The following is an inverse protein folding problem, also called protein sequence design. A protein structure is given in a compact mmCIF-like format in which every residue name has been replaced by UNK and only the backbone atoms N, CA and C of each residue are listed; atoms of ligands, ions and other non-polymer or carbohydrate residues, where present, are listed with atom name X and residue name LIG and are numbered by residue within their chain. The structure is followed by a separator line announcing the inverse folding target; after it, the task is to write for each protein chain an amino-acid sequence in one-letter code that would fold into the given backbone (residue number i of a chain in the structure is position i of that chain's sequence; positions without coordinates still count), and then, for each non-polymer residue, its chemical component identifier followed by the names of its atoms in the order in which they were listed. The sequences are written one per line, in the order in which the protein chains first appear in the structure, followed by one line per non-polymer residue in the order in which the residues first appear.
data_IF_563594810807
#
_entry.id   IF_563594810807
#
_cell.length_a   1.000
_cell.length_b   1.000
_cell.length_c   1.000
_cell.angle_alpha   90.00
_cell.angle_beta   90.00
_cell.angle_gamma   90.00
#
_symmetry.space_group_name_H-M   'P 1'
#
loop_
_entity.id
_entity.type
_entity.pdbx_description
1 polymer ?
#
# COMPACT_ATOMS: atom_id res chain seq x y z
N UNK A 1 5.65 22.42 19.72
CA UNK A 1 4.86 21.18 19.81
C UNK A 1 6.20 19.94 19.88
N UNK A 2 6.21 18.88 20.23
CA UNK A 2 7.72 17.98 19.57
C UNK A 2 7.67 17.72 18.31
N UNK A 3 8.59 18.00 17.40
CA UNK A 3 9.31 17.35 16.27
C UNK A 3 9.58 15.82 15.99
N UNK A 4 9.08 15.23 15.63
CA UNK A 4 9.55 13.59 15.34
C UNK A 4 10.41 13.60 14.15
N UNK A 5 12.40 12.96 15.04
CA UNK A 5 13.08 13.60 14.45
C UNK A 5 12.67 11.90 13.17
N UNK A 6 13.49 12.16 12.53
CA UNK A 6 13.27 10.65 11.24
C UNK A 6 14.64 10.56 10.46
N UNK A 7 14.73 9.13 10.54
CA UNK A 7 15.80 8.40 9.96
C UNK A 7 15.09 7.79 8.53
N UNK A 8 15.20 8.40 7.59
CA UNK A 8 15.47 7.02 5.74
C UNK A 8 16.44 6.40 6.05
N UNK A 9 15.83 5.00 5.72
CA UNK A 9 16.82 3.70 5.00
C UNK A 9 16.70 4.11 3.57
N UNK A 10 17.26 4.44 2.69
CA UNK A 10 17.30 4.16 1.19
C UNK A 10 16.58 5.65 0.62
N UNK A 11 17.52 6.05 -0.67
CA UNK A 11 16.53 7.06 -1.11
C UNK A 11 16.63 6.29 -2.42
N UNK A 12 15.77 5.79 -2.73
CA UNK A 12 15.39 4.91 -3.95
C UNK A 12 13.88 5.69 -4.70
N UNK A 13 13.38 5.07 -5.30
CA UNK A 13 11.93 5.51 -5.59
C UNK A 13 11.08 6.04 -4.60
N UNK A 14 10.98 4.83 -4.01
CA UNK A 14 9.87 5.03 -2.55
C UNK A 14 9.86 6.26 -1.38
N UNK A 15 11.70 6.05 -1.12
CA UNK A 15 12.27 7.27 -0.12
C UNK A 15 11.84 8.48 -0.53
N UNK A 16 12.64 8.73 -1.62
CA UNK A 16 12.41 10.05 -2.91
C UNK A 16 11.27 10.69 -2.78
N UNK A 17 9.91 9.51 -3.82
CA UNK A 17 9.02 9.68 -4.28
C UNK A 17 7.84 10.10 -2.88
N UNK A 18 7.93 8.66 -2.01
CA UNK A 18 7.01 8.37 -1.63
C UNK A 18 6.80 8.84 0.14
N UNK A 19 7.44 8.96 0.59
CA UNK A 19 8.01 9.22 2.03
C UNK A 19 8.55 10.79 2.55
N UNK A 20 9.75 11.35 1.58
CA UNK A 20 10.74 12.78 2.00
C UNK A 20 9.66 13.68 1.30
N UNK A 21 9.07 13.78 0.81
CA UNK A 21 8.06 15.16 -0.26
C UNK A 21 7.26 15.32 0.68
N UNK A 22 6.24 13.92 1.21
CA UNK A 22 5.32 13.92 2.38
C UNK A 22 5.61 14.66 3.80
N UNK A 23 6.70 13.91 4.04
CA UNK A 23 7.35 14.29 5.49
C UNK A 23 7.99 15.83 5.54
N UNK A 24 8.85 16.28 4.79
CA UNK A 24 9.09 17.74 4.22
C UNK A 24 7.79 18.91 4.65
N UNK A 25 7.23 18.37 3.93
CA UNK A 25 5.61 19.54 4.42
C UNK A 25 4.73 19.23 5.58
N UNK A 26 5.14 18.49 6.35
CA UNK A 26 4.43 18.75 7.85
C UNK A 26 5.35 18.95 8.71
N UNK A 27 4.52 20.21 9.92
CA UNK A 27 5.22 20.71 10.00
C UNK A 27 5.91 19.53 11.65
N UNK A 28 5.05 18.83 11.67
CA UNK A 28 5.23 17.43 13.21
C UNK A 28 7.00 16.45 12.25
N UNK A 29 7.58 17.01 11.58
CA UNK A 29 8.37 15.96 11.14
C UNK A 29 9.52 16.71 10.62
N UNK A 30 10.86 16.38 11.03
CA UNK A 30 11.83 17.12 10.39
C UNK A 30 12.77 15.76 9.86
N UNK A 31 13.34 15.34 8.75
CA UNK A 31 14.23 14.63 8.01
C UNK A 31 15.65 15.03 8.68
N UNK A 32 16.33 14.24 9.53
CA UNK A 32 17.73 14.20 9.80
C UNK A 32 18.53 13.62 9.26
N UNK A 33 18.48 12.47 8.81
CA UNK A 33 19.70 11.62 8.36
C UNK A 33 19.11 10.75 7.21
N UNK A 34 19.65 10.77 6.38
CA UNK A 34 19.12 9.92 5.03
C UNK A 34 20.28 8.75 4.74
N UNK A 35 20.22 7.50 5.27
CA UNK A 35 20.89 6.71 4.42
C UNK A 35 20.82 6.00 3.16
N UNK A 36 21.90 6.82 2.27
CA UNK A 36 21.97 6.23 0.92
C UNK A 36 23.41 6.71 0.14
N UNK A 37 23.49 6.45 -1.20
CA UNK A 37 24.84 6.24 -1.41
C UNK A 37 24.28 7.94 -2.94
N UNK A 38 23.02 8.44 -2.74
CA UNK A 38 23.08 9.32 -3.82
C UNK A 38 22.89 10.58 -2.89
N UNK A 39 23.78 10.79 -2.14
CA UNK A 39 24.25 11.86 -1.46
C UNK A 39 23.79 13.63 -2.20
N UNK A 40 24.22 13.62 -3.43
CA UNK A 40 23.71 15.08 -3.81
C UNK A 40 22.45 15.24 -4.52
N UNK A 41 21.70 13.99 -4.38
CA UNK A 41 20.45 14.15 -4.86
C UNK A 41 19.82 14.67 -3.37
N UNK A 42 20.45 13.84 -2.11
CA UNK A 42 19.82 14.14 -0.60
C UNK A 42 20.09 16.01 -0.58
N UNK A 43 20.96 16.14 -0.75
CA UNK A 43 21.64 17.98 -0.53
C UNK A 43 20.76 18.63 -1.20
N UNK A 44 20.42 18.39 -2.78
CA UNK A 44 19.05 19.19 -2.87
C UNK A 44 17.71 18.81 -3.04
N UNK A 45 17.71 17.71 -2.71
CA UNK A 45 15.97 17.66 -2.42
C UNK A 45 15.61 17.85 -0.66
N UNK A 46 16.50 17.46 0.06
CA UNK A 46 16.44 17.89 1.95
C UNK A 46 17.42 18.41 2.05
N UNK A 47 17.88 20.07 2.18
CA UNK A 47 19.34 19.98 2.35
C UNK A 47 19.37 20.66 3.87
N UNK A 48 18.85 20.16 4.97
CA UNK A 48 18.66 19.58 6.20
C UNK A 48 19.22 18.86 6.66
N UNK A 49 19.06 17.81 5.70
CA UNK A 49 19.45 16.23 6.00
C UNK A 49 20.93 15.72 6.17
N UNK A 50 21.15 15.31 6.89
CA UNK A 50 22.69 14.32 7.14
C UNK A 50 22.20 13.14 5.94
N UNK A 51 23.39 12.85 4.61
CA UNK A 51 23.76 11.68 4.11
C UNK A 51 24.90 10.65 5.17
N UNK A 52 24.18 9.51 5.42
CA UNK A 52 24.98 8.25 6.23
C UNK A 52 25.42 7.27 5.06
N UNK A 53 25.86 6.48 5.10
CA UNK A 53 26.22 5.14 4.96
C UNK A 53 26.36 3.64 5.81
N UNK A 54 25.73 4.14 6.91
CA UNK A 54 25.66 2.24 7.55
C UNK A 54 23.92 2.92 8.76
N UNK A 55 23.46 2.15 9.04
CA UNK A 55 22.14 1.85 9.68
C UNK A 55 22.46 2.14 11.11
N UNK A 56 23.57 1.76 11.92
CA UNK A 56 23.82 1.63 12.96
C UNK A 56 24.02 3.87 13.24
N UNK A 57 24.67 4.18 12.00
CA UNK A 57 24.48 5.68 12.00
C UNK A 57 23.29 6.49 12.67
N UNK A 58 21.80 5.69 12.08
CA UNK A 58 20.70 6.46 12.32
C UNK A 58 19.81 5.23 13.46
N UNK A 59 20.31 4.12 13.40
CA UNK A 59 20.01 3.46 14.86
C UNK A 59 20.59 3.88 16.35
N UNK A 60 21.80 4.43 16.21
CA UNK A 60 22.87 4.61 17.22
C UNK A 60 22.46 6.43 17.50
N UNK A 61 21.31 6.98 16.75
CA UNK A 61 21.08 8.40 17.25
C UNK A 61 20.14 8.07 18.07
N UNK A 62 20.49 9.06 19.51
CA UNK A 62 19.45 9.16 20.31
C UNK A 62 18.47 10.27 20.12
N UNK A 63 18.76 11.05 19.16
CA UNK A 63 17.88 12.22 18.73
C UNK A 63 16.71 11.47 17.68
N UNK A 64 16.76 10.67 17.12
CA UNK A 64 15.73 9.81 15.98
C UNK A 64 14.60 9.10 16.46
N UNK A 65 13.93 9.30 16.64
CA UNK A 65 12.14 9.33 17.24
C UNK A 65 11.45 8.00 16.13
N UNK A 66 11.95 7.98 14.84
CA UNK A 66 11.23 7.26 14.19
C UNK A 66 12.26 6.98 12.83
N UNK A 67 12.20 5.52 12.17
CA UNK A 67 13.06 5.24 11.17
C UNK A 67 11.96 4.99 10.19
N UNK A 68 12.29 4.95 8.82
CA UNK A 68 11.56 4.72 7.62
C UNK A 68 12.50 3.63 7.07
N UNK A 69 11.69 2.38 6.84
CA UNK A 69 12.56 1.43 6.08
C UNK A 69 11.95 1.40 4.69
N UNK A 70 12.79 1.84 3.76
CA UNK A 70 12.69 1.95 2.16
C UNK A 70 13.48 1.34 1.39
N UNK A 71 14.25 0.26 1.79
CA UNK A 71 15.49 -0.75 1.40
C UNK A 71 14.55 -1.82 0.15
N UNK A 72 15.30 -2.05 -0.38
CA UNK A 72 14.49 -3.42 -1.29
C UNK A 72 13.55 -4.55 -0.58
N UNK A 73 12.65 -4.75 -0.86
CA UNK A 73 11.78 -5.62 -0.18
C UNK A 73 12.74 -6.83 0.86
N UNK A 74 13.23 -7.47 -0.01
CA UNK A 74 14.12 -8.86 0.79
C UNK A 74 14.90 -8.26 2.05
N UNK A 75 15.17 -6.95 2.41
CA UNK A 75 16.14 -6.69 2.96
C UNK A 75 15.06 -5.94 4.19
N UNK A 76 14.03 -5.46 4.51
CA UNK A 76 12.71 -5.07 5.09
C UNK A 76 12.68 -5.80 6.56
N UNK A 77 13.14 -7.25 6.91
CA UNK A 77 13.07 -7.63 7.81
C UNK A 77 14.09 -7.39 8.86
N UNK A 78 15.58 -7.38 8.03
CA UNK A 78 16.52 -7.14 9.07
C UNK A 78 16.89 -5.50 9.27
N UNK A 79 16.65 -5.16 8.11
CA UNK A 79 16.55 -3.17 8.26
C UNK A 79 15.64 -2.99 9.66
N UNK A 80 14.39 -3.36 9.51
CA UNK A 80 13.06 -3.12 10.82
C UNK A 80 13.84 -3.81 12.37
N UNK A 81 14.20 -5.09 11.74
CA UNK A 81 14.37 -5.74 13.17
C UNK A 81 16.03 -4.84 13.89
N UNK A 82 16.47 -4.52 13.27
CA UNK A 82 17.72 -3.07 13.78
C UNK A 82 16.82 -2.41 14.13
N UNK A 83 16.03 -1.80 13.43
CA UNK A 83 15.37 -0.22 14.17
C UNK A 83 14.78 -0.01 15.12
N UNK A 84 13.72 -1.70 15.42
CA UNK A 84 13.14 -1.98 16.38
C UNK A 84 14.06 -2.02 17.87
N UNK A 85 15.09 -3.45 17.99
CA UNK A 85 16.04 -3.12 18.66
C UNK A 85 16.72 -2.40 19.41
N UNK A 86 16.72 -1.40 18.47
CA UNK A 86 17.37 0.19 18.56
C UNK A 86 16.32 1.31 19.59
N UNK A 87 15.14 0.57 19.60
CA UNK A 87 13.92 1.11 20.42
C UNK A 87 13.67 2.57 19.63
N UNK A 88 13.77 2.47 18.34
CA UNK A 88 12.93 3.30 16.86
C UNK A 88 11.68 3.05 16.73
N UNK A 89 10.95 3.69 16.77
CA UNK A 89 9.46 3.21 15.93
C UNK A 89 9.92 3.66 14.69
N UNK A 90 9.21 2.24 14.04
CA UNK A 90 9.13 1.46 12.26
C UNK A 90 7.87 1.99 11.72
N UNK A 91 8.63 2.77 10.41
CA UNK A 91 7.82 2.44 9.42
C UNK A 91 8.50 1.65 8.28
N UNK A 92 7.55 0.54 7.94
CA UNK A 92 8.58 -0.18 6.35
C UNK A 92 7.53 -0.36 5.58
N UNK A 93 8.20 0.44 4.53
CA UNK A 93 7.55 0.18 3.43
C UNK A 93 6.76 -1.48 2.70
N UNK A 94 5.41 -1.17 1.99
CA UNK A 94 4.83 -2.45 1.66
C UNK A 94 6.07 -3.46 1.18
N UNK A 95 6.13 -4.45 0.55
CA UNK A 95 5.44 -5.71 1.65
C UNK A 95 6.23 -5.24 3.21
N UNK A 96 5.32 -5.84 3.72
CA UNK A 96 6.32 -5.38 4.91
C UNK A 96 7.73 -6.51 5.30
N UNK A 97 6.96 -7.45 4.96
CA UNK A 97 8.54 -8.60 5.05
C UNK A 97 8.03 -9.31 3.89
N UNK A 98 8.87 -10.70 3.51
CA UNK A 98 8.71 -11.55 2.50
C UNK A 98 8.01 -12.35 2.97
N UNK A 99 7.63 -12.97 4.64
CA UNK A 99 6.62 -13.80 5.08
C UNK A 99 6.22 -13.47 6.38
N UNK A 100 5.16 -14.04 6.15
CA UNK A 100 4.00 -13.58 7.41
C UNK A 100 5.03 -14.03 8.77
N UNK A 101 5.78 -15.30 8.88
CA UNK A 101 6.67 -15.42 10.08
C UNK A 101 7.70 -14.52 10.47
N UNK A 102 8.07 -14.00 9.40
CA UNK A 102 9.47 -12.78 9.88
C UNK A 102 8.10 -11.25 10.23
N UNK A 103 7.49 -10.88 9.48
CA UNK A 103 6.53 -10.22 10.10
C UNK A 103 6.21 -10.35 11.47
N UNK A 104 5.55 -11.32 11.89
CA UNK A 104 5.18 -11.78 13.13
C UNK A 104 6.25 -11.97 13.97
N UNK A 105 7.44 -11.74 13.92
CA UNK A 105 8.64 -11.39 14.57
C UNK A 105 9.15 -10.54 15.02
N UNK A 106 8.61 -9.49 14.01
CA UNK A 106 8.98 -8.05 14.38
C UNK A 106 7.49 -6.70 14.78
N UNK A 107 6.67 -7.49 15.06
CA UNK A 107 5.67 -7.31 15.47
C UNK A 107 5.70 -7.56 17.09
N UNK A 108 6.22 -8.82 17.31
CA UNK A 108 6.65 -9.39 18.86
C UNK A 108 7.65 -8.59 19.36
N UNK A 109 8.44 -7.71 18.34
CA UNK A 109 9.71 -7.09 19.03
C UNK A 109 9.49 -5.85 19.46
N UNK A 110 8.32 -4.89 18.43
CA UNK A 110 8.33 -3.73 18.50
C UNK A 110 7.34 -3.96 19.51
N UNK A 111 6.35 -4.86 20.64
CA UNK A 111 5.66 -5.05 21.30
C UNK A 111 6.37 -4.99 22.56
N UNK A 112 7.70 -6.03 22.57
CA UNK A 112 8.65 -6.16 23.64
C UNK A 112 9.73 -4.94 23.60
N UNK A 113 9.97 -4.05 23.05
CA UNK A 113 10.54 -2.65 23.03
C UNK A 113 9.56 -1.51 23.74
N UNK A 114 8.44 -1.76 23.48
CA UNK A 114 7.51 -0.49 23.52
C UNK A 114 7.53 0.36 22.47
N UNK A 115 7.68 0.11 21.06
CA UNK A 115 7.53 0.86 19.78
C UNK A 115 6.75 0.66 18.99
N UNK A 116 6.71 1.86 18.22
CA UNK A 116 5.39 1.52 17.03
C UNK A 116 5.87 0.97 15.85
N UNK A 117 5.11 0.47 15.18
CA UNK A 117 5.75 -0.68 13.91
C UNK A 117 4.42 -0.65 12.85
N UNK A 118 4.18 0.31 12.08
CA UNK A 118 3.41 0.61 11.53
C UNK A 118 4.15 0.45 9.44
N UNK A 119 3.22 -0.13 8.48
CA UNK A 119 3.52 -0.42 7.34
C UNK A 119 2.77 0.70 6.37
N UNK A 120 3.33 0.52 5.51
CA UNK A 120 2.88 2.07 4.50
C UNK A 120 2.16 1.50 3.64
N UNK A 121 1.18 1.15 4.05
CA UNK A 121 -0.65 0.66 2.61
C UNK A 121 -1.03 2.25 2.70
N UNK A 122 -0.55 2.97 1.86
CA UNK A 122 -0.65 4.50 1.62
C UNK A 122 -1.93 4.58 0.53
N UNK A 123 -2.43 3.27 -0.47
CA UNK A 123 -3.64 2.72 -1.25
C UNK A 123 -4.51 3.16 -0.47
N UNK A 124 -4.72 3.00 0.98
CA UNK A 124 -5.56 3.23 1.50
C UNK A 124 -6.33 4.83 1.67
N UNK A 125 -5.70 5.81 1.11
CA UNK A 125 -5.91 6.95 0.72
C UNK A 125 -6.06 7.28 -1.01
N UNK A 126 -5.79 6.55 -1.36
CA UNK A 126 -6.23 6.60 -2.92
C UNK A 126 -7.90 7.25 -3.18
N UNK A 127 -8.17 8.19 -3.86
CA UNK A 127 -9.37 9.09 -4.41
C UNK A 127 -10.43 7.95 -4.44
N UNK A 128 -10.47 7.09 -5.29
CA UNK A 128 -11.31 5.80 -5.63
C UNK A 128 -11.41 4.92 -4.63
N UNK A 129 -10.81 4.48 -3.59
CA UNK A 129 -11.07 3.85 -2.51
C UNK A 129 -11.81 4.58 -1.10
N UNK A 130 -11.02 5.73 -1.03
CA UNK A 130 -11.90 6.82 -0.20
C UNK A 130 -13.40 7.26 -0.19
N UNK A 131 -13.73 7.16 -1.91
CA UNK A 131 -14.49 7.07 -2.77
C UNK A 131 -16.23 5.98 -2.50
N UNK A 132 -15.05 4.99 -2.63
CA UNK A 132 -16.11 3.38 -2.41
C UNK A 132 -16.29 3.68 -0.27
N UNK A 133 -15.51 3.45 -0.01
CA UNK A 133 -15.44 3.83 1.84
C UNK A 133 -16.74 4.46 2.17
N UNK A 134 -16.70 6.14 1.49
CA UNK A 134 -18.08 6.78 1.88
C UNK A 134 -19.56 6.24 1.39
N UNK A 135 -19.17 5.93 -0.22
CA UNK A 135 -20.19 5.03 -0.84
C UNK A 135 -21.03 3.40 0.65
N UNK A 136 -20.10 2.85 0.69
CA UNK A 136 -20.57 1.91 2.02
C UNK A 136 -21.18 2.65 2.90
N UNK A 137 -20.05 3.68 4.06
CA UNK A 137 -20.33 4.39 5.28
C UNK A 137 -21.69 5.39 5.12
N UNK A 138 -22.07 5.62 3.99
CA UNK A 138 -23.53 6.30 3.65
C UNK A 138 -25.06 5.66 3.00
N UNK A 139 -24.72 4.12 3.03
CA UNK A 139 -25.31 3.38 2.80
C UNK A 139 -26.04 3.33 1.56
N UNK A 140 -25.17 3.75 0.51
CA UNK A 140 -25.64 4.02 -1.36
C UNK A 140 -25.06 2.56 -1.49
N UNK A 141 -24.01 1.84 -1.05
CA UNK A 141 -23.66 0.25 -1.27
C UNK A 141 -24.06 -0.55 0.09
N UNK A 142 -25.05 -1.38 -0.21
CA UNK A 142 -25.36 -2.12 1.12
C UNK A 142 -25.38 -3.51 0.01
N UNK A 143 -25.05 -4.80 1.59
CA UNK A 143 -25.21 -6.17 1.18
C UNK A 143 -24.43 -5.73 0.13
N UNK A 144 -23.11 -5.60 0.17
CA UNK A 144 -22.58 -6.08 -1.03
C UNK A 144 -22.20 -7.91 -1.14
N UNK A 145 -22.34 -7.98 -2.74
CA UNK A 145 -22.47 -9.91 -3.15
C UNK A 145 -21.32 -10.13 -3.92
N UNK A 146 -20.58 -8.54 -4.90
CA UNK A 146 -19.39 -9.11 -5.98
C UNK A 146 -18.65 -7.88 -5.47
N UNK A 147 -17.77 -8.00 -5.10
CA UNK A 147 -16.37 -6.87 -4.89
C UNK A 147 -15.15 -7.31 -5.90
N UNK A 148 -15.30 -6.20 -7.12
CA UNK A 148 -14.12 -7.59 -8.32
C UNK A 148 -13.27 -5.79 -8.42
N UNK A 149 -11.77 -5.80 -8.37
CA UNK A 149 -10.88 -5.10 -8.14
C UNK A 149 -9.70 -5.64 -9.39
N UNK A 150 -9.38 -4.57 -10.50
CA UNK A 150 -8.72 -5.07 -11.43
C UNK A 150 -7.38 -3.44 -11.32
N UNK A 151 -6.27 -4.23 -11.06
CA UNK A 151 -4.80 -3.26 -11.20
C UNK A 151 -4.27 -3.60 -12.53
N UNK A 152 -5.10 -3.15 -14.01
CA UNK A 152 -3.99 -4.21 -14.79
C UNK A 152 -3.11 -2.72 -15.71
N UNK A 153 -1.50 -3.25 -15.98
CA UNK A 153 -1.31 -2.93 -16.88
C UNK A 153 -0.38 -3.07 -18.24
N UNK A 154 0.04 -1.92 -18.67
CA UNK A 154 0.68 -2.73 -19.80
C UNK A 154 2.30 -2.65 -19.93
N UNK A 155 2.77 -3.35 -19.60
CA UNK A 155 4.55 -3.41 -19.58
C UNK A 155 5.19 -5.01 -20.51
N UNK A 156 4.69 -5.14 -22.11
CA UNK A 156 4.79 -6.25 -22.33
C UNK A 156 5.86 -7.12 -22.36
N UNK A 157 7.40 -5.95 -22.29
CA UNK A 157 8.76 -5.97 -22.32
C UNK A 157 9.24 -6.13 -20.32
N UNK A 158 10.09 -6.90 -20.18
CA UNK A 158 10.58 -7.33 -19.43
C UNK A 158 11.93 -6.55 -18.93
N UNK A 159 11.52 -5.76 -17.79
CA UNK A 159 12.84 -4.73 -17.27
C UNK A 159 13.65 -5.31 -17.03
N UNK A 160 14.99 -4.68 -16.85
CA UNK A 160 16.22 -4.98 -16.13
C UNK A 160 16.39 -4.33 -14.88
N UNK A 161 15.22 -4.19 -14.04
CA UNK A 161 15.12 -3.79 -12.38
C UNK A 161 15.06 -5.09 -11.59
N UNK A 162 15.43 -5.02 -10.49
CA UNK A 162 15.19 -5.85 -9.39
C UNK A 162 13.87 -6.86 -9.34
N UNK A 163 13.10 -5.91 -9.41
CA UNK A 163 11.43 -6.21 -8.97
C UNK A 163 10.86 -7.05 -10.30
N UNK A 164 11.82 -6.97 -11.05
CA UNK A 164 11.63 -8.07 -12.36
C UNK A 164 12.56 -9.61 -12.31
N UNK A 165 13.39 -9.66 -11.13
CA UNK A 165 14.33 -10.02 -10.83
C UNK A 165 13.88 -11.07 -9.90
N UNK A 166 14.01 -12.68 -10.12
CA UNK A 166 13.52 -13.82 -9.24
C UNK A 166 14.15 -13.84 -8.15
N UNK A 167 13.58 -13.21 -6.80
CA UNK A 167 13.61 -13.12 -5.27
C UNK A 167 12.41 -12.82 -4.34
N UNK A 168 13.08 -12.76 -3.12
CA UNK A 168 11.63 -12.81 -2.07
C UNK A 168 11.17 -11.41 -2.25
N UNK A 169 9.54 -12.05 -2.17
CA UNK A 169 8.60 -10.98 -2.58
C UNK A 169 8.99 -9.60 -3.71
N UNK A 170 8.71 -10.95 -5.28
CA UNK A 170 8.88 -9.78 -6.01
C UNK A 170 7.83 -10.18 -6.41
N UNK A 171 7.12 -9.64 -7.96
CA UNK A 171 6.26 -9.95 -8.76
C UNK A 171 4.96 -9.28 -8.51
N UNK A 172 4.21 -9.62 -9.66
CA UNK A 172 2.91 -8.07 -9.23
C UNK A 172 2.05 -8.91 -8.22
N UNK A 173 1.85 -10.24 -7.83
CA UNK A 173 0.81 -10.31 -6.75
C UNK A 173 1.62 -9.76 -5.62
N UNK A 174 2.85 -9.52 -5.23
CA UNK A 174 3.29 -8.76 -4.18
C UNK A 174 3.60 -7.12 -3.88
N UNK A 175 3.36 -6.74 -5.45
CA UNK A 175 3.67 -5.47 -5.68
C UNK A 175 2.02 -4.88 -5.58
N UNK A 176 1.44 -5.34 -6.58
CA UNK A 176 0.11 -4.57 -7.01
C UNK A 176 -1.03 -5.69 -5.96
N UNK A 177 -0.84 -6.80 -5.94
CA UNK A 177 -1.70 -7.59 -5.19
C UNK A 177 -1.68 -7.20 -3.49
N UNK A 178 -0.65 -7.01 -2.93
CA UNK A 178 -0.66 -6.48 -1.58
C UNK A 178 -1.65 -5.23 -1.42
N UNK A 179 -1.39 -4.17 -2.09
CA UNK A 179 -2.43 -2.59 -2.28
C UNK A 179 -4.24 -3.29 -1.84
N UNK A 180 -4.58 -4.32 -2.95
CA UNK A 180 -5.94 -4.72 -3.49
C UNK A 180 -6.23 -5.82 -2.37
N UNK A 181 -5.11 -6.48 -1.77
CA UNK A 181 -5.66 -7.42 -0.38
C UNK A 181 -5.77 -6.56 0.63
N UNK A 182 -5.06 -5.15 0.96
CA UNK A 182 -5.11 -4.36 2.10
C UNK A 182 -6.53 -3.62 2.17
N UNK A 183 -6.87 -3.77 1.00
CA UNK A 183 -8.27 -2.41 0.71
C UNK A 183 -8.97 -3.61 0.98
N UNK A 184 -8.73 -4.73 0.50
CA UNK A 184 -10.30 -5.37 0.83
C UNK A 184 -10.46 -5.81 2.08
N UNK A 185 -9.17 -5.91 2.72
CA UNK A 185 -9.07 -6.37 4.05
C UNK A 185 -9.62 -5.42 5.05
N UNK A 186 -9.48 -4.31 4.75
CA UNK A 186 -10.26 -3.18 5.21
C UNK A 186 -11.38 -3.08 5.60
N UNK A 187 -12.10 -3.69 4.27
CA UNK A 187 -13.47 -3.28 4.18
C UNK A 187 -14.24 -4.85 4.23
N UNK A 188 -13.68 -5.79 4.68
CA UNK A 188 -14.17 -7.08 5.01
C UNK A 188 -14.14 -7.89 5.65
N UNK A 189 -12.89 -7.72 6.43
CA UNK A 189 -11.78 -8.62 7.16
C UNK A 189 -11.03 -9.52 6.31
N UNK A 190 -10.51 -10.87 7.67
CA UNK A 190 -9.99 -12.20 6.53
C UNK A 190 -10.97 -12.96 6.08
N UNK A 191 -10.54 -13.34 4.39
CA UNK A 191 -11.34 -14.44 4.21
C UNK A 191 -11.34 -15.93 4.88
N UNK A 192 -12.42 -16.62 4.73
CA UNK A 192 -12.28 -17.64 5.15
C UNK A 192 -11.44 -18.74 4.38
N UNK A 193 -11.15 -18.42 3.32
CA UNK A 193 -10.08 -19.35 1.90
C UNK A 193 -9.39 -18.23 0.87
N UNK A 194 -8.81 -18.89 0.22
CA UNK A 194 -8.31 -18.41 -0.81
C UNK A 194 -8.33 -19.43 -2.02
N UNK A 195 -8.56 -19.08 -3.31
CA UNK A 195 -8.51 -20.17 -4.28
C UNK A 195 -7.83 -18.95 -5.64
N UNK A 196 -6.49 -19.10 -6.12
CA UNK A 196 -5.77 -18.55 -7.27
C UNK A 196 -5.09 -18.59 -7.87
N UNK A 197 -4.72 -18.18 -9.20
CA UNK A 197 -4.17 -18.68 -10.44
C UNK A 197 -3.05 -17.72 -10.30
N UNK A 198 -1.90 -17.22 -10.33
CA UNK A 198 -0.25 -17.02 -10.25
C UNK A 198 0.70 -17.26 -11.64
N UNK A 199 0.44 -16.50 -12.49
CA UNK A 199 1.29 -16.87 -13.48
C UNK A 199 2.79 -15.99 -14.41
N UNK A 200 3.13 -16.33 -14.32
CA UNK A 200 4.38 -15.66 -15.54
C UNK A 200 3.73 -15.72 -17.00
N UNK A 201 3.16 -14.71 -17.64
CA UNK A 201 2.78 -14.32 -19.12
C UNK A 201 3.83 -13.92 -20.05
N UNK A 202 4.60 -12.64 -19.37
CA UNK A 202 5.65 -12.42 -20.33
C UNK A 202 6.60 -13.44 -21.02
N UNK A 203 7.21 -13.38 -22.14
CA UNK A 203 8.49 -14.12 -22.22
C UNK A 203 9.58 -13.49 -21.76
N UNK A 204 10.32 -14.58 -20.84
CA UNK A 204 11.71 -14.38 -20.12
C UNK A 204 11.16 -13.81 -18.82
N UNK A 205 9.85 -13.49 -18.34
CA UNK A 205 9.66 -13.05 -16.87
C UNK A 205 10.25 -13.92 -15.92
N UNK A 206 10.94 -13.53 -14.87
CA UNK A 206 11.21 -14.62 -13.77
C UNK A 206 10.75 -14.33 -12.47
N UNK A 207 9.44 -13.28 -12.39
CA UNK A 207 8.90 -13.01 -11.57
C UNK A 207 7.12 -13.64 -12.23
N UNK A 208 6.35 -13.60 -11.21
CA UNK A 208 5.04 -13.07 -11.41
C UNK A 208 4.65 -12.13 -12.08
N UNK A 209 3.65 -11.99 -13.12
CA UNK A 209 3.34 -10.59 -13.67
C UNK A 209 1.78 -11.20 -14.20
N UNK A 210 1.13 -12.03 -13.67
CA UNK A 210 -0.44 -11.93 -13.90
C UNK A 210 -0.63 -12.37 -12.47
N UNK A 211 -2.15 -12.64 -11.67
CA UNK A 211 -2.65 -13.26 -11.04
C UNK A 211 -4.10 -13.15 -10.98
N UNK A 212 -4.46 -14.06 -10.97
CA UNK A 212 -6.46 -14.01 -10.11
C UNK A 212 -6.36 -14.81 -9.26
N UNK A 213 -7.38 -13.59 -8.22
CA UNK A 213 -7.51 -14.64 -6.62
C UNK A 213 -9.15 -14.05 -6.58
N UNK A 214 -9.52 -14.96 -6.28
CA UNK A 214 -10.99 -15.72 -5.46
C UNK A 214 -10.72 -15.63 -3.95
N UNK A 215 -11.51 -14.35 -3.16
CA UNK A 215 -11.52 -14.76 -1.75
C UNK A 215 -12.51 -14.61 -1.03
N UNK A 216 -13.07 -15.97 -0.51
CA UNK A 216 -13.83 -16.49 0.11
C UNK A 216 -14.32 -16.23 1.34
N UNK A 217 -15.85 -15.39 1.36
CA UNK A 217 -16.40 -14.95 2.38
C UNK A 217 -18.38 -15.26 2.58
N UNK A 218 -18.49 -16.44 2.65
CA UNK A 218 -19.36 -16.88 2.61
C UNK A 218 -20.40 -16.61 1.26
N UNK A 219 -21.11 -15.42 1.65
CA UNK A 219 -22.40 -14.86 0.30
C UNK A 219 -21.20 -13.77 -0.48
N UNK A 220 -19.96 -13.12 0.00
CA UNK A 220 -19.89 -12.07 -0.85
C UNK A 220 -18.48 -12.58 -1.52
N UNK A 221 -18.70 -12.58 -2.78
CA UNK A 221 -17.75 -12.83 -3.92
C UNK A 221 -16.84 -11.89 -3.85
N UNK A 222 -15.10 -12.06 -4.18
CA UNK A 222 -14.16 -11.15 -4.08
C UNK A 222 -13.50 -11.64 -4.84
N UNK A 223 -12.99 -10.65 -6.08
CA UNK A 223 -12.06 -11.20 -6.95
C UNK A 223 -11.01 -9.93 -7.07
N UNK A 224 -9.88 -10.28 -7.17
CA UNK A 224 -8.97 -9.25 -7.17
C UNK A 224 -8.24 -10.07 -8.35
N UNK A 225 -7.36 -8.97 -9.52
CA UNK A 225 -6.70 -9.33 -10.43
C UNK A 225 -5.76 -8.22 -10.93
N UNK A 226 -4.93 -8.80 -11.46
CA UNK A 226 -4.17 -7.76 -12.15
C UNK A 226 -2.93 -8.56 -13.28
N UNK A 227 -2.89 -7.94 -14.45
CA UNK A 227 -2.05 -8.48 -15.26
C UNK A 227 -0.99 -7.10 -16.04
N UNK A 228 0.12 -7.89 -16.28
CA UNK A 228 0.99 -6.75 -16.99
C UNK A 228 1.12 -7.22 -18.65
N UNK A 229 0.28 -7.32 -19.38
CA UNK A 229 0.14 -7.63 -20.68
C UNK A 229 -1.21 -7.14 -21.64
N UNK A 230 -2.06 -6.09 -20.66
CA UNK A 230 -3.25 -5.69 -20.76
C UNK A 230 -3.39 -4.39 -21.30
N UNK A 231 -3.62 -4.40 -22.69
CA UNK A 231 -3.45 -3.22 -23.51
C UNK A 231 -4.71 -1.86 -23.32
N UNK A 232 -5.45 -2.35 -23.00
CA UNK A 232 -6.67 -1.72 -21.76
C UNK A 232 -7.40 -2.63 -20.70
N UNK A 233 -7.22 -1.82 -19.88
CA UNK A 233 -7.79 -1.45 -18.89
C UNK A 233 -8.92 -1.91 -18.82
N UNK A 234 -9.83 -3.11 -17.94
CA UNK A 234 -11.15 -2.98 -17.47
C UNK A 234 -11.54 -1.77 -16.56
N UNK A 235 -12.53 -2.28 -15.58
CA UNK A 235 -12.99 -1.39 -14.28
C UNK A 235 -11.86 -1.61 -13.28
N UNK A 236 -11.39 -0.42 -12.59
CA UNK A 236 -10.98 -0.72 -11.82
C UNK A 236 -11.74 -1.06 -10.25
N UNK A 237 -12.74 -0.56 -9.98
CA UNK A 237 -14.01 -1.40 -9.64
C UNK A 237 -14.98 -1.73 -9.78
N UNK A 238 -15.66 -2.92 -9.39
CA UNK A 238 -16.67 -3.44 -10.03
C UNK A 238 -17.79 -3.60 -8.72
N UNK A 239 -18.47 -2.78 -8.03
CA UNK A 239 -19.15 -3.73 -7.33
C UNK A 239 -20.56 -3.16 -7.04
N UNK A 240 -21.09 -4.85 -7.02
CA UNK A 240 -22.49 -5.30 -6.88
C UNK A 240 -23.12 -5.22 -5.62
N UNK A 241 -23.90 -4.40 -4.80
CA UNK A 241 -24.83 -5.04 -3.83
C UNK A 241 -26.49 -4.90 -3.88
N UNK A 242 -26.92 -5.12 -2.86
CA UNK A 242 -28.57 -5.44 -3.40
C UNK A 242 -29.46 -4.94 -4.16
N UNK A 243 -29.57 -3.49 -3.94
CA UNK A 243 -30.06 -2.42 -4.78
C UNK A 243 -29.07 -1.49 -5.73
N UNK A 244 -27.68 -1.49 -5.60
CA UNK A 244 -26.73 -0.69 -6.27
C UNK A 244 -25.94 -1.46 -6.75
N UNK A 245 -25.28 -0.66 -7.85
CA UNK A 245 -23.83 -0.91 -8.56
C UNK A 245 -22.91 0.06 -8.45
N UNK A 246 -21.64 -0.18 -8.72
CA UNK A 246 -20.71 0.96 -8.18
C UNK A 246 -19.65 0.31 -9.45
N UNK A 247 -19.12 1.29 -10.33
CA UNK A 247 -17.97 1.08 -11.64
C UNK A 247 -17.41 2.22 -11.59
N UNK A 248 -15.99 1.86 -11.48
CA UNK A 248 -15.12 3.11 -11.48
C UNK A 248 -13.95 2.70 -12.46
N UNK A 249 -13.29 3.54 -13.26
CA UNK A 249 -12.19 3.69 -14.21
C UNK A 249 -11.36 4.42 -13.42
N UNK A 250 -9.97 4.31 -14.10
CA UNK A 250 -8.69 4.99 -13.71
C UNK A 250 -8.36 4.61 -12.30
N UNK A 251 -7.36 5.27 -11.98
CA UNK A 251 -6.68 5.38 -10.87
C UNK A 251 -6.16 6.32 -9.93
N UNK A 252 -6.12 6.66 -9.23
CA UNK A 252 -5.55 7.80 -8.61
C UNK A 252 -4.22 8.42 -8.64
N UNK A 253 -3.96 9.72 -8.75
CA UNK A 253 -2.90 10.05 -9.63
C UNK A 253 -2.12 10.59 -8.91
N UNK A 254 -2.34 10.65 -7.56
CA UNK A 254 -1.14 11.16 -6.78
C UNK A 254 0.54 10.70 -6.96
N UNK A 255 0.34 8.73 -6.91
CA UNK A 255 1.49 9.18 -7.58
C UNK A 255 2.14 9.21 -8.59
N UNK A 256 1.91 9.97 -9.63
CA UNK A 256 2.20 10.09 -10.99
C UNK A 256 2.61 11.82 -10.64
N UNK A 257 2.02 12.41 -9.62
CA UNK A 257 2.16 13.87 -9.07
C UNK A 257 3.27 13.56 -8.35
N UNK A 258 3.56 13.19 -7.18
CA UNK A 258 4.84 12.98 -6.54
C UNK A 258 6.07 12.38 -7.77
N UNK A 259 5.67 11.02 -8.64
CA UNK A 259 6.83 11.48 -9.36
C UNK A 259 7.06 12.63 -10.50
N UNK A 260 6.49 13.05 -10.59
CA UNK A 260 6.39 14.32 -11.43
C UNK A 260 7.46 15.31 -10.58
N UNK A 261 7.22 14.94 -8.99
CA UNK A 261 8.28 16.15 -8.52
C UNK A 261 7.65 17.09 -7.94
N UNK A 262 5.87 17.12 -7.59
CA UNK A 262 4.80 17.89 -7.29
C UNK A 262 4.43 17.84 -5.59
N UNK A 263 4.26 18.43 -5.20
CA UNK A 263 4.42 18.29 -3.59
C UNK A 263 2.83 18.51 -3.30
N UNK A 264 2.24 18.20 -1.96
CA UNK A 264 0.70 17.84 -1.36
C UNK A 264 0.47 18.99 -0.67
N UNK A 265 0.85 20.58 -0.95
CA UNK A 265 0.81 21.66 -0.63
C UNK A 265 -0.81 22.48 -0.78
N UNK A 266 -1.68 21.92 -1.44
CA UNK A 266 -2.59 22.81 -1.89
C UNK A 266 -4.04 22.02 -1.76
N UNK A 267 -5.10 22.43 -1.96
CA UNK A 267 -6.45 21.93 -1.45
C UNK A 267 -6.89 21.43 -2.64
N UNK A 268 -6.67 21.14 -3.55
CA UNK A 268 -6.51 20.44 -5.02
C UNK A 268 -5.97 19.05 -4.83
N UNK A 269 -4.49 18.85 -4.13
CA UNK A 269 -4.02 17.41 -3.91
C UNK A 269 -4.84 16.21 -3.79
N UNK A 270 -4.63 15.38 -4.48
CA UNK A 270 -5.64 13.93 -4.92
C UNK A 270 -6.87 14.17 -5.53
N UNK A 271 -7.26 15.03 -6.12
CA UNK A 271 -8.25 15.75 -6.76
C UNK A 271 -8.15 14.97 -8.18
N UNK A 272 -9.42 13.82 -8.42
CA UNK A 272 -9.25 12.98 -9.75
C UNK A 272 -9.83 13.86 -10.65
N UNK A 273 -9.58 13.47 -11.83
CA UNK A 273 -10.40 13.94 -13.04
C UNK A 273 -11.73 13.25 -13.15
N UNK A 274 -12.01 14.32 -13.64
CA UNK A 274 -14.18 14.39 -13.98
C UNK A 274 -13.95 13.30 -14.69
N UNK A 275 -13.37 13.06 -15.74
CA UNK A 275 -13.61 11.93 -16.59
C UNK A 275 -13.52 10.42 -16.19
N UNK A 276 -12.48 10.79 -14.77
CA UNK A 276 -12.26 9.41 -14.07
C UNK A 276 -13.50 9.10 -12.89
N UNK A 277 -14.53 9.69 -12.76
CA UNK A 277 -15.53 9.78 -12.04
C UNK A 277 -16.49 8.64 -12.13
N UNK A 278 -16.63 7.38 -10.85
CA UNK A 278 -17.38 6.40 -11.32
C UNK A 278 -19.03 6.92 -10.76
N UNK A 279 -19.90 5.67 -11.62
CA UNK A 279 -21.09 5.36 -11.68
C UNK A 279 -21.73 4.93 -10.80
N UNK A 280 -22.55 5.17 -10.15
CA UNK A 280 -23.15 4.70 -9.32
C UNK A 280 -24.47 4.27 -9.82
N UNK A 281 -25.09 2.87 -10.57
CA UNK A 281 -26.52 2.45 -10.62
C UNK A 281 -27.33 1.94 -9.60
N UNK A 282 -28.50 2.41 -9.43
CA UNK A 282 -29.35 2.32 -8.26
C UNK A 282 -30.98 1.50 -9.05
N UNK A 283 -31.21 0.46 -8.22
CA UNK A 283 -32.14 -0.31 -8.72
C UNK A 283 -33.85 -0.12 -7.77
N UNK A 284 -34.56 0.34 -7.76
CA UNK A 284 -35.94 0.51 -7.12
C UNK A 284 -36.88 0.11 -8.15
N UNK A 285 -38.07 -0.98 -7.88
CA UNK A 285 -39.28 -1.41 -8.15
C UNK A 285 -38.41 -1.37 -9.86
N UNK A 286 -38.28 -1.96 -10.34
CA UNK A 286 -37.30 -2.54 -11.89
C UNK A 286 -36.79 -1.45 -12.55
N UNK A 287 -36.93 0.02 -12.28
CA UNK A 287 -36.34 1.14 -12.58
C UNK A 287 -34.76 1.16 -12.10
N UNK A 288 -34.20 1.68 -13.19
CA UNK A 288 -32.55 1.95 -12.73
C UNK A 288 -32.42 3.59 -12.95
N UNK A 289 -31.65 4.24 -11.88
CA UNK A 289 -31.18 5.56 -11.90
C UNK A 289 -29.80 5.04 -11.92
N UNK A 290 -28.86 5.73 -13.05
CA UNK A 290 -27.71 6.26 -12.80
C UNK A 290 -27.16 7.24 -12.84
N UNK A 291 -25.96 7.28 -12.03
CA UNK A 291 -25.34 9.00 -11.54
C UNK A 291 -24.13 8.82 -11.74
N UNK A 292 -23.50 9.94 -12.24
CA UNK A 292 -22.00 9.74 -11.76
C UNK A 292 -21.31 10.32 -10.48
N UNK A 293 -20.61 10.09 -9.54
CA UNK A 293 -20.16 10.10 -8.48
C UNK A 293 -18.88 11.03 -8.09
N UNK A 294 -18.99 12.20 -7.95
CA UNK A 294 -17.72 13.00 -7.58
C UNK A 294 -16.49 11.60 -6.58
N UNK A 295 -15.13 12.11 -7.24
CA UNK A 295 -14.28 11.35 -6.28
C UNK A 295 -14.09 12.04 -4.97
N UNK A 296 -13.53 11.42 -3.96
CA UNK A 296 -12.82 12.33 -2.76
C UNK A 296 -11.90 12.39 -3.17
N UNK A 297 -10.99 13.43 -2.60
CA UNK A 297 -9.69 13.42 -2.96
C UNK A 297 -8.69 12.82 -2.27
N UNK A 298 -7.58 11.99 -2.80
CA UNK A 298 -6.84 11.33 -1.94
C UNK A 298 -5.97 12.08 -1.38
N UNK A 299 -4.94 11.29 -0.29
CA UNK A 299 -4.46 12.14 0.62
C UNK A 299 -3.38 11.46 1.43
N UNK A 300 -2.21 10.75 0.88
CA UNK A 300 -1.09 9.92 1.28
C UNK A 300 -0.52 10.75 2.84
N UNK A 301 -1.13 12.16 2.39
CA UNK A 301 0.08 13.16 3.92
C UNK A 301 -1.14 12.10 5.02
N UNK A 302 -2.45 11.95 4.58
CA UNK A 302 -3.64 11.57 6.01
C UNK A 302 -2.52 10.43 6.51
N UNK A 303 -1.71 9.53 5.95
CA UNK A 303 -0.73 8.24 6.85
C UNK A 303 -0.07 9.30 7.72
N UNK A 304 0.63 9.90 7.25
CA UNK A 304 1.29 10.75 7.98
C UNK A 304 0.86 11.54 9.34
N UNK A 305 -0.12 12.18 9.34
CA UNK A 305 -0.69 12.71 10.07
C UNK A 305 -1.60 11.82 11.17
N UNK A 306 -1.77 11.34 11.10
CA UNK A 306 -2.32 10.02 11.77
C UNK A 306 -1.18 9.51 12.37
N UNK A 307 -0.24 9.13 11.70
CA UNK A 307 1.23 8.57 12.48
C UNK A 307 1.52 9.41 13.74
N UNK A 308 1.94 10.64 13.26
CA UNK A 308 2.15 11.63 14.16
C UNK A 308 1.04 12.02 15.64
N UNK A 309 0.03 11.32 15.34
CA UNK A 309 -1.11 11.43 16.67
C UNK A 309 -0.95 10.27 17.07
N UNK A 310 -0.60 8.71 16.47
CA UNK A 310 0.26 8.30 17.24
C UNK A 310 1.17 7.93 18.14
N UNK A 311 2.29 8.53 17.47
CA UNK A 311 3.63 8.90 18.53
C UNK A 311 3.39 10.08 19.19
N UNK A 312 2.84 11.06 19.39
CA UNK A 312 2.48 11.92 20.01
C UNK A 312 1.55 12.03 21.10
N UNK A 313 0.62 11.58 20.61
CA UNK A 313 -0.52 11.57 21.71
C UNK A 313 -1.46 10.25 21.84
N UNK A 314 -0.17 8.84 21.58
CA UNK A 314 -0.58 7.73 21.98
C UNK A 314 -2.16 6.95 21.43
N UNK A 315 -2.45 7.94 20.04
CA UNK A 315 -3.65 7.54 19.00
C UNK A 315 -3.31 5.98 18.44
N UNK A 316 -4.42 5.39 17.93
CA UNK A 316 -4.62 4.29 17.12
C UNK A 316 -3.05 4.76 15.92
N UNK A 317 -2.50 3.40 15.35
CA UNK A 317 -1.75 3.60 14.21
C UNK A 317 -2.74 3.36 13.01
N UNK A 318 -1.86 4.22 11.86
CA UNK A 318 -3.00 4.33 10.83
C UNK A 318 -2.58 3.30 9.88
N UNK A 319 -1.91 2.06 10.14
CA UNK A 319 -1.82 1.14 9.71
C UNK A 319 -1.62 -0.46 10.73
N UNK A 320 -1.77 -1.00 11.37
CA UNK A 320 -0.68 -2.15 12.22
C UNK A 320 0.25 -2.88 11.41
N UNK A 321 1.23 -3.43 12.41
CA UNK A 321 1.84 -4.73 11.40
C UNK A 321 0.50 -5.78 11.42
N UNK A 322 -0.72 -6.08 12.55
CA UNK A 322 -0.90 -7.01 12.28
C UNK A 322 -2.02 -7.17 10.73
N UNK A 323 -2.12 -5.95 10.19
CA UNK A 323 -3.00 -5.94 9.40
C UNK A 323 -1.62 -6.08 8.67
N UNK A 324 -0.77 -5.59 8.15
CA UNK A 324 0.25 -6.31 7.33
C UNK A 324 0.48 -7.34 7.56
N UNK A 325 0.68 -8.42 8.06
CA UNK A 325 0.65 -9.63 8.66
C UNK A 325 -0.72 -10.39 7.97
N UNK A 326 -1.96 -9.61 8.04
CA UNK A 326 -2.90 -10.34 7.13
C UNK A 326 -2.89 -10.41 5.57
N UNK A 327 -2.20 -9.28 5.39
CA UNK A 327 -2.37 -9.75 3.85
C UNK A 327 -1.00 -10.37 2.82
N UNK A 328 0.16 -10.39 3.83
CA UNK A 328 1.33 -11.08 4.02
C UNK A 328 0.61 -12.87 3.52
N UNK A 329 -0.69 -13.16 4.70
CA UNK A 329 -0.99 -14.44 4.79
C UNK A 329 -1.92 -14.83 3.49
N UNK A 330 -2.52 -14.00 2.82
CA UNK A 330 -3.64 -14.02 1.99
C UNK A 330 -2.75 -14.27 1.05
N UNK A 331 -1.73 -13.15 1.06
CA UNK A 331 -0.57 -13.42 -0.12
C UNK A 331 -0.37 -15.29 -0.41
N UNK A 332 0.61 -15.53 0.68
CA UNK A 332 0.96 -17.15 0.90
C UNK A 332 -0.04 -18.40 0.43
N UNK A 333 -1.38 -17.45 0.40
CA UNK A 333 -2.70 -18.71 0.57
C UNK A 333 -2.78 -18.40 -0.78
N UNK A 334 -2.81 -17.69 -1.70
CA UNK A 334 -2.46 -17.32 -3.24
C UNK A 334 -1.58 -18.19 -3.63
N UNK A 335 -0.50 -17.76 -3.53
CA UNK A 335 0.64 -18.82 -3.93
C UNK A 335 0.59 -19.97 -3.60
N UNK A 336 0.22 -20.52 -2.46
CA UNK A 336 0.11 -21.89 -1.88
C UNK A 336 -1.23 -22.77 -3.19
N UNK A 337 -2.19 -21.71 -2.87
CA UNK A 337 -3.82 -22.23 -3.79
C UNK A 337 -3.02 -22.28 -5.51
N UNK A 338 -2.31 -21.74 -5.82
CA UNK A 338 -2.15 -21.62 -7.37
C UNK A 338 -0.83 -22.66 -7.58
N UNK A 339 -0.07 -23.05 -6.70
CA UNK A 339 1.16 -23.92 -6.62
C UNK A 339 0.06 -25.55 -6.24
N UNK A 340 -0.95 -25.72 -5.53
CA UNK A 340 -1.43 -27.09 -5.52
C UNK A 340 -3.12 -27.06 -6.61
N UNK A 341 -3.09 -26.04 -7.16
CA UNK A 341 -4.47 -26.03 -7.73
C UNK A 341 -5.56 -26.19 -6.58
N UNK A 342 -5.20 -25.96 -5.90
CA UNK A 342 -6.92 -25.90 -5.16
C UNK A 342 -7.17 -24.60 -3.95
N UNK A 343 -8.39 -24.59 -3.52
CA UNK A 343 -8.48 -23.62 -2.07
C UNK A 343 -7.32 -24.08 -1.11
N UNK A 344 -7.22 -22.74 -0.53
CA UNK A 344 -6.40 -22.92 1.54
C UNK A 344 -7.41 -22.43 1.69
N UNK A 345 -7.72 -23.08 3.09
CA UNK A 345 -8.44 -22.00 3.89
C UNK A 345 -7.67 -21.39 4.75
N UNK A 346 -7.82 -20.41 5.75
CA UNK A 346 -6.83 -18.97 6.19
C UNK A 346 -7.07 -19.48 7.90
#
# INVERSE_FOLDING_TARGET
MKTIQVGILGYGLSGKVFHAPLLDVLDDYQIKKVMTSRTEEVKRDLPGAETVRAIEDITGDPDIDLVIVTTPSGMHYESAMKCLLAGKHTVVEKLMTATSAEAEELRRTAEDKGVLLSVYHNRRWDNDFLTIQKLIRDGALQDIHTYQVNYDLYNPVVQERWREKNGPATGTLYDLGSHIIDQTLLLFGMPESVTAHVMKQRDNSETVDNFLAALHYGKLQVILQSGSMNAASGPRYQIHGRNASFIKYGKDGQEEALSAGQKPIDDSWGADDPDNFGELTTAADEKRHTETIPSENGSYLTYYKLLADSILNGKPLPVTAKEGIDVIRVIEAAMKSSEQKRTIAL
#
